data_IF_782030603785
#
_entry.id   IF_782030603785
#
_cell.length_a   1.000
_cell.length_b   1.000
_cell.length_c   1.000
_cell.angle_alpha   90.00
_cell.angle_beta   90.00
_cell.angle_gamma   90.00
#
_symmetry.space_group_name_H-M   'P 1'
#
loop_
_entity.id
_entity.type
_entity.pdbx_description
1 polymer ?
#
# COMPACT_ATOMS: atom_id res chain seq x y z
N UNK A 1 -14.65 -0.06 -7.38
CA UNK A 1 -15.14 -0.46 -8.70
C UNK A 1 -15.21 -1.99 -8.55
N UNK A 2 -16.55 -2.88 -9.64
CA UNK A 2 -15.83 -3.90 -9.58
C UNK A 2 -15.20 -5.12 -10.37
N UNK A 3 -14.64 -3.92 -11.40
CA UNK A 3 -13.67 -4.55 -11.60
C UNK A 3 -12.43 -3.74 -11.80
N UNK A 4 -11.23 -4.37 -12.17
CA UNK A 4 -9.60 -3.73 -12.30
C UNK A 4 -8.80 -4.22 -13.49
N UNK A 5 -8.83 -2.86 -14.72
CA UNK A 5 -8.40 -4.10 -16.28
C UNK A 5 -6.65 -3.13 -15.54
N UNK A 6 -5.10 -4.04 -15.32
CA UNK A 6 -4.02 -3.98 -15.26
C UNK A 6 -3.20 -3.97 -17.32
N UNK A 7 -2.74 -2.91 -17.47
CA UNK A 7 -2.42 -2.94 -18.89
C UNK A 7 -0.99 -3.34 -18.83
N UNK A 8 -0.20 -4.15 -19.26
CA UNK A 8 1.29 -3.91 -19.51
C UNK A 8 1.71 -3.10 -20.52
N UNK A 9 2.45 -1.94 -19.73
CA UNK A 9 2.51 -0.80 -20.32
C UNK A 9 4.16 -1.05 -21.20
N UNK A 10 4.13 -1.29 -22.36
CA UNK A 10 5.62 -1.35 -23.33
C UNK A 10 5.60 -0.43 -23.68
N UNK A 11 6.62 -0.44 -24.83
CA UNK A 11 7.34 0.66 -25.69
C UNK A 11 6.44 0.65 -27.06
N UNK A 12 5.59 -0.29 -27.33
CA UNK A 12 4.72 -0.02 -28.35
C UNK A 12 3.68 0.22 -27.49
N UNK A 13 2.77 0.49 -26.54
CA UNK A 13 1.85 0.33 -26.17
C UNK A 13 2.13 2.56 -25.75
N UNK A 14 3.24 2.54 -25.48
CA UNK A 14 3.23 4.23 -25.15
C UNK A 14 3.69 4.63 -26.38
N UNK A 15 3.98 4.18 -27.56
CA UNK A 15 3.83 4.57 -28.90
C UNK A 15 2.32 4.84 -29.60
N UNK A 16 1.47 4.35 -29.52
CA UNK A 16 0.16 4.26 -29.94
C UNK A 16 -0.73 5.74 -29.71
N UNK A 17 -0.93 5.99 -30.52
CA UNK A 17 -1.64 7.73 -30.92
C UNK A 17 -2.87 7.84 -30.15
N UNK A 18 -3.40 9.36 -29.25
CA UNK A 18 -4.77 8.82 -29.19
C UNK A 18 -5.56 8.62 -29.18
N UNK A 19 -6.26 8.30 -30.44
CA UNK A 19 -7.14 8.00 -31.20
C UNK A 19 -6.72 6.11 -31.10
N UNK A 20 -5.45 5.72 -31.42
CA UNK A 20 -5.75 4.31 -31.24
C UNK A 20 -6.05 3.45 -29.86
N UNK A 21 -5.57 4.32 -28.71
CA UNK A 21 -5.68 3.71 -27.14
C UNK A 21 -7.03 3.88 -26.75
N UNK A 22 -7.99 4.90 -27.68
CA UNK A 22 -9.38 4.94 -26.95
C UNK A 22 -10.16 3.47 -28.03
N UNK A 23 -9.68 3.48 -29.31
CA UNK A 23 -10.45 2.07 -29.83
C UNK A 23 -9.94 1.49 -29.37
N UNK A 24 -8.62 1.04 -29.36
CA UNK A 24 -8.04 -0.45 -28.74
C UNK A 24 -8.31 -0.48 -27.25
N UNK A 25 -8.33 0.38 -26.76
CA UNK A 25 -8.60 -0.05 -24.86
C UNK A 25 -10.00 0.35 -24.52
N UNK A 26 -10.37 1.46 -25.21
CA UNK A 26 -11.71 1.65 -24.49
C UNK A 26 -13.18 0.77 -25.39
N UNK A 27 -13.12 0.68 -26.65
CA UNK A 27 -14.22 0.53 -27.25
C UNK A 27 -13.84 -0.91 -28.16
N UNK A 28 -12.58 -1.80 -27.86
CA UNK A 28 -12.32 -2.85 -28.19
C UNK A 28 -13.07 -3.99 -27.73
N UNK A 29 -13.47 -5.24 -28.12
CA UNK A 29 -14.03 -6.64 -27.81
C UNK A 29 -15.30 -6.32 -27.23
N UNK A 30 -15.96 -5.54 -27.82
CA UNK A 30 -17.48 -5.09 -27.66
C UNK A 30 -17.99 -4.83 -26.51
N UNK A 31 -17.32 -4.08 -25.75
CA UNK A 31 -17.97 -3.46 -24.46
C UNK A 31 -18.42 -2.13 -24.87
N UNK A 32 -19.78 -1.60 -24.22
CA UNK A 32 -20.09 -0.24 -24.11
C UNK A 32 -20.01 0.65 -23.58
N UNK A 33 -19.09 1.51 -23.65
CA UNK A 33 -18.24 2.46 -22.66
C UNK A 33 -19.60 3.86 -22.79
N UNK A 34 -20.40 3.88 -21.75
CA UNK A 34 -20.94 4.86 -21.49
C UNK A 34 -20.87 5.98 -20.67
N UNK A 35 -19.53 6.10 -20.43
CA UNK A 35 -18.73 7.47 -19.57
C UNK A 35 -17.10 6.93 -19.23
N UNK A 36 -16.88 7.75 -19.48
CA UNK A 36 -15.25 8.19 -19.19
C UNK A 36 -15.09 9.44 -18.01
N UNK A 37 -14.40 8.86 -16.76
CA UNK A 37 -14.23 9.99 -15.72
C UNK A 37 -12.88 9.64 -15.51
N UNK A 38 -11.95 11.05 -15.02
CA UNK A 38 -10.83 11.18 -15.21
C UNK A 38 -10.11 12.60 -14.96
N UNK A 39 -8.93 12.53 -14.50
CA UNK A 39 -8.49 13.59 -13.66
C UNK A 39 -8.16 14.80 -14.71
N UNK A 40 -8.26 15.82 -14.65
CA UNK A 40 -8.96 17.33 -15.67
C UNK A 40 -7.03 17.33 -16.16
N UNK A 41 -6.67 17.39 -15.35
CA UNK A 41 -4.88 17.37 -16.04
C UNK A 41 -4.46 15.72 -16.96
N UNK A 42 -5.03 14.69 -16.72
CA UNK A 42 -4.70 13.59 -17.34
C UNK A 42 -4.48 13.84 -19.04
N UNK A 43 -3.22 12.97 -19.08
CA UNK A 43 -2.63 12.97 -20.47
C UNK A 43 -2.05 11.70 -20.76
N UNK A 44 -2.67 11.23 -22.05
CA UNK A 44 -2.38 10.03 -22.41
C UNK A 44 -1.90 9.65 -23.76
N UNK A 45 -1.90 8.37 -24.76
CA UNK A 45 -1.24 8.29 -25.98
C UNK A 45 0.19 8.76 -26.23
N UNK A 46 1.08 8.54 -27.29
CA UNK A 46 2.20 8.99 -27.66
C UNK A 46 2.51 10.35 -27.62
N UNK A 47 3.78 10.56 -26.32
CA UNK A 47 3.95 12.11 -26.01
C UNK A 47 3.26 12.78 -25.22
N UNK A 48 2.22 12.35 -25.10
CA UNK A 48 1.21 13.03 -23.88
C UNK A 48 0.04 14.46 -25.06
N UNK A 49 0.10 13.41 -25.75
CA UNK A 49 -0.52 14.27 -27.22
C UNK A 49 -2.09 14.54 -26.96
N UNK A 50 -2.74 13.25 -25.97
CA UNK A 50 -4.08 12.88 -25.58
C UNK A 50 -4.08 13.80 -24.47
N UNK A 51 -5.22 14.74 -24.07
CA UNK A 51 -5.78 15.52 -22.98
C UNK A 51 -7.34 15.56 -23.02
N UNK A 52 -7.63 16.13 -21.86
CA UNK A 52 -9.40 16.45 -21.97
C UNK A 52 -9.86 17.22 -23.26
N UNK A 53 -9.32 18.03 -23.43
CA UNK A 53 -10.17 18.51 -24.72
C UNK A 53 -10.31 17.45 -25.93
N UNK A 54 -9.06 16.91 -25.97
CA UNK A 54 -9.74 15.75 -26.91
C UNK A 54 -10.89 14.58 -26.39
N UNK A 55 -10.74 14.40 -25.23
CA UNK A 55 -11.47 13.12 -24.85
C UNK A 55 -12.61 14.03 -24.61
N UNK A 56 -13.22 14.95 -24.47
CA UNK A 56 -14.51 15.72 -24.55
C UNK A 56 -14.97 15.58 -26.19
N UNK A 57 -14.35 15.89 -27.11
CA UNK A 57 -13.95 15.78 -28.35
C UNK A 57 -15.08 13.96 -28.63
N UNK A 58 -13.97 13.42 -28.97
CA UNK A 58 -14.69 12.18 -28.63
C UNK A 58 -15.56 11.41 -27.81
N UNK A 59 -15.87 12.07 -26.77
CA UNK A 59 -17.06 11.57 -26.11
C UNK A 59 -18.77 12.17 -26.45
N UNK A 60 -18.52 13.27 -27.94
CA UNK A 60 -19.06 13.80 -28.30
C UNK A 60 -19.31 12.97 -29.57
N UNK A 61 -18.18 12.94 -30.52
CA UNK A 61 -18.05 12.07 -31.86
C UNK A 61 -18.98 10.53 -31.28
N UNK A 62 -18.53 9.53 -30.11
CA UNK A 62 -19.10 8.63 -30.28
C UNK A 62 -20.32 8.16 -28.85
N UNK A 63 -20.46 9.16 -28.52
CA UNK A 63 -21.88 9.31 -28.06
C UNK A 63 -21.38 8.53 -26.20
N UNK A 64 -20.38 8.90 -25.78
CA UNK A 64 -20.58 8.75 -24.12
C UNK A 64 -20.09 9.97 -23.25
N UNK A 65 -20.67 9.37 -22.31
CA UNK A 65 -20.77 10.65 -21.20
C UNK A 65 -18.86 10.92 -20.56
N UNK A 66 -18.49 11.94 -20.58
CA UNK A 66 -17.16 12.26 -20.43
C UNK A 66 -17.64 13.05 -18.87
N UNK A 67 -16.79 12.96 -17.76
CA UNK A 67 -16.48 13.56 -16.80
C UNK A 67 -15.07 14.13 -16.11
N UNK A 68 -14.32 15.07 -16.19
CA UNK A 68 -13.53 15.70 -16.20
C UNK A 68 -13.36 16.00 -14.40
N UNK A 69 -12.91 15.60 -13.45
CA UNK A 69 -12.41 15.13 -11.87
C UNK A 69 -11.14 16.47 -11.52
N UNK A 70 -12.08 17.69 -11.26
CA UNK A 70 -10.72 18.53 -10.31
C UNK A 70 -9.77 17.98 -9.53
N UNK A 71 -8.98 18.31 -9.05
CA UNK A 71 -7.82 18.28 -8.37
C UNK A 71 -8.89 18.39 -7.00
N UNK A 72 -8.18 17.22 -6.16
CA UNK A 72 -9.00 17.61 -4.77
C UNK A 72 -7.94 17.99 -3.81
N UNK A 73 -7.67 18.93 -2.85
CA UNK A 73 -6.97 19.11 -1.88
C UNK A 73 -7.04 19.47 -0.37
N UNK A 74 -6.24 19.16 -0.03
CA UNK A 74 -6.58 19.21 1.63
C UNK A 74 -6.71 20.55 2.46
N UNK A 75 -7.55 20.97 3.51
CA UNK A 75 -8.14 21.88 3.94
C UNK A 75 -6.81 23.40 4.02
N UNK A 76 -5.77 23.09 3.92
CA UNK A 76 -4.58 23.89 3.97
C UNK A 76 -3.71 24.22 2.31
N UNK A 77 -4.63 23.56 1.24
CA UNK A 77 -4.95 23.76 0.08
C UNK A 77 -3.53 22.91 -0.80
N UNK A 78 -2.88 21.88 -0.05
CA UNK A 78 -2.69 20.92 -0.89
C UNK A 78 -2.87 20.41 -1.81
N UNK A 79 -2.01 20.20 -2.77
CA UNK A 79 -3.43 19.07 -3.70
C UNK A 79 -2.79 17.67 -3.40
N UNK A 80 -4.07 16.66 -3.19
CA UNK A 80 -4.24 15.51 -2.94
C UNK A 80 -3.74 14.73 -4.37
N UNK A 81 -2.62 13.72 -4.61
CA UNK A 81 -2.13 13.43 -5.50
C UNK A 81 -1.60 12.04 -5.05
N UNK A 82 -0.83 11.08 -5.77
CA UNK A 82 0.15 9.77 -6.03
C UNK A 82 1.07 9.80 -5.37
N UNK A 83 1.72 11.60 -6.17
CA UNK A 83 3.51 11.87 -5.95
C UNK A 83 3.05 12.23 -4.55
N UNK A 84 2.41 13.00 -4.09
CA UNK A 84 2.07 13.64 -2.06
C UNK A 84 2.03 12.85 -1.33
N UNK A 85 0.84 12.02 -2.03
CA UNK A 85 1.12 10.10 -0.75
C UNK A 85 2.58 9.85 -0.49
N UNK A 86 3.08 9.35 -2.07
CA UNK A 86 4.34 9.12 -1.81
C UNK A 86 5.06 9.36 -0.99
N UNK A 87 5.08 11.00 -0.97
CA UNK A 87 6.05 11.57 -0.06
C UNK A 87 5.84 11.57 1.30
N UNK A 88 4.76 11.73 1.48
CA UNK A 88 4.11 10.92 2.82
C UNK A 88 4.76 10.46 3.37
N UNK A 89 4.18 9.48 2.69
CA UNK A 89 4.64 7.55 3.16
C UNK A 89 6.28 7.49 3.16
N UNK A 90 7.10 8.07 2.09
CA UNK A 90 8.79 7.73 2.41
C UNK A 90 9.20 9.12 3.92
N UNK A 91 8.59 9.68 3.81
CA UNK A 91 8.81 10.53 4.84
C UNK A 91 8.21 9.97 6.75
N UNK A 92 7.21 8.97 6.69
CA UNK A 92 6.41 7.88 8.06
C UNK A 92 5.31 9.09 8.37
N UNK A 93 5.05 10.24 7.74
CA UNK A 93 4.09 10.31 8.06
C UNK A 93 2.24 9.73 7.36
N UNK A 94 2.04 8.78 8.46
CA UNK A 94 1.38 7.97 7.79
C UNK A 94 -0.22 8.39 8.29
N UNK A 95 -0.72 9.53 8.83
CA UNK A 95 -1.97 10.53 9.57
C UNK A 95 -1.69 11.66 7.75
N UNK A 96 -1.22 11.75 7.37
CA UNK A 96 -1.16 12.94 6.28
C UNK A 96 -1.23 11.43 4.76
N UNK A 97 -0.99 10.79 4.76
CA UNK A 97 -1.22 9.63 4.00
C UNK A 97 -2.41 8.92 3.78
N UNK A 98 -3.27 8.80 4.99
CA UNK A 98 -4.17 8.19 5.69
C UNK A 98 -5.26 8.89 5.20
N UNK A 99 -4.93 10.57 5.88
CA UNK A 99 -6.23 11.44 5.29
C UNK A 99 -6.17 12.01 3.58
N UNK A 100 -5.06 11.56 3.19
CA UNK A 100 -5.03 11.63 1.41
C UNK A 100 -5.71 10.75 0.84
N UNK A 101 -5.25 9.25 0.94
CA UNK A 101 -6.00 8.30 0.78
C UNK A 101 -7.83 8.09 1.63
N UNK A 102 -8.00 8.46 1.96
CA UNK A 102 -9.41 8.67 3.23
C UNK A 102 -8.70 7.19 3.22
N UNK A 103 -8.33 6.25 3.79
CA UNK A 103 -8.15 5.46 4.92
C UNK A 103 -6.67 5.24 4.87
N UNK A 104 -6.26 4.19 5.77
CA UNK A 104 -5.17 3.98 6.82
C UNK A 104 -4.11 3.02 5.24
N UNK A 105 -2.97 3.27 5.47
CA UNK A 105 -1.55 2.56 4.47
C UNK A 105 -1.57 1.21 4.30
N UNK A 106 -1.75 0.34 3.77
CA UNK A 106 -1.53 -1.12 3.59
C UNK A 106 -0.39 -1.35 2.76
N UNK A 107 0.26 -2.56 3.79
CA UNK A 107 1.15 -3.11 2.43
C UNK A 107 0.43 -4.70 2.36
N UNK A 108 0.92 -5.39 1.50
CA UNK A 108 0.16 -6.58 0.89
C UNK A 108 1.57 -7.58 0.54
N UNK A 109 1.10 -9.00 1.07
CA UNK A 109 2.14 -9.77 0.78
C UNK A 109 2.12 -11.12 1.28
N UNK A 110 2.42 -12.79 1.14
CA UNK A 110 2.70 -13.55 1.07
C UNK A 110 3.42 -14.12 2.70
N UNK A 111 2.75 -14.57 3.53
CA UNK A 111 3.58 -15.04 4.79
C UNK A 111 4.76 -16.11 4.55
N UNK A 112 5.71 -16.16 4.33
CA UNK A 112 7.21 -16.98 4.50
C UNK A 112 6.73 -17.52 5.63
N UNK A 113 7.66 -18.55 5.56
CA UNK A 113 8.50 -19.54 6.72
C UNK A 113 9.50 -18.54 7.51
N UNK A 114 9.58 -17.85 8.40
CA UNK A 114 10.64 -17.14 9.07
C UNK A 114 12.12 -17.58 9.56
N UNK A 115 12.86 -17.46 10.44
CA UNK A 115 13.94 -18.01 10.91
C UNK A 115 13.03 -17.67 12.03
N UNK A 116 12.88 -18.68 12.82
CA UNK A 116 12.10 -18.74 14.04
C UNK A 116 12.71 -18.41 15.50
N UNK A 117 13.54 -17.25 15.72
CA UNK A 117 14.57 -16.99 16.18
C UNK A 117 14.26 -15.63 17.45
N UNK A 118 13.02 -15.30 16.47
CA UNK A 118 11.91 -14.48 17.59
C UNK A 118 10.71 -14.92 18.36
N UNK A 119 10.03 -16.16 17.17
CA UNK A 119 9.13 -17.00 18.25
C UNK A 119 9.07 -17.82 19.28
N UNK A 120 10.57 -18.32 19.76
CA UNK A 120 10.49 -19.08 20.80
C UNK A 120 10.90 -18.03 22.06
N UNK A 121 10.87 -16.91 22.24
CA UNK A 121 10.98 -15.62 23.47
C UNK A 121 9.37 -15.17 23.60
N UNK A 122 8.33 -15.52 22.62
CA UNK A 122 7.01 -14.52 22.44
C UNK A 122 5.79 -15.70 22.43
N UNK A 123 5.14 -16.00 22.97
CA UNK A 123 4.21 -16.80 23.17
C UNK A 123 2.92 -16.75 22.23
N UNK A 124 3.32 -15.82 21.16
CA UNK A 124 2.43 -15.51 20.17
C UNK A 124 3.39 -15.74 18.95
N UNK A 125 2.60 -15.96 17.67
CA UNK A 125 2.83 -16.04 16.38
C UNK A 125 3.33 -14.85 15.62
N UNK A 126 4.11 -15.26 15.29
CA UNK A 126 5.29 -14.08 14.32
C UNK A 126 4.99 -14.15 13.18
N UNK A 127 4.70 -13.74 12.30
CA UNK A 127 4.83 -14.00 10.43
C UNK A 127 5.64 -13.17 9.63
N UNK A 128 6.50 -13.46 9.05
CA UNK A 128 7.15 -12.31 8.43
C UNK A 128 6.61 -12.40 6.93
N UNK A 129 6.17 -11.08 6.43
CA UNK A 129 5.27 -11.11 4.80
C UNK A 129 6.54 -10.54 4.18
N UNK A 130 6.48 -11.57 3.04
CA UNK A 130 6.97 -11.20 1.42
C UNK A 130 6.22 -9.88 0.78
N UNK A 131 6.77 -9.28 1.21
CA UNK A 131 5.76 -7.98 0.37
C UNK A 131 5.95 -7.85 -1.17
N UNK A 132 4.71 -7.15 -1.57
CA UNK A 132 5.31 -7.94 -2.89
C UNK A 132 4.80 -6.35 -3.87
N UNK A 133 4.36 -5.58 -3.46
CA UNK A 133 5.37 -4.12 -4.08
C UNK A 133 4.40 -2.93 -3.27
N UNK A 134 4.90 -2.08 -3.04
CA UNK A 134 4.61 -0.95 -2.38
C UNK A 134 5.44 0.18 -1.96
N UNK A 135 5.09 1.35 -1.68
CA UNK A 135 6.01 2.44 -1.07
C UNK A 135 6.05 2.29 0.52
N UNK A 136 7.56 1.74 0.93
CA UNK A 136 7.40 1.37 2.34
C UNK A 136 7.97 2.85 3.26
N UNK A 137 7.54 2.58 3.99
CA UNK A 137 7.60 3.99 4.96
C UNK A 137 9.15 3.60 5.59
N UNK A 138 9.92 4.58 6.55
CA UNK A 138 10.67 4.44 6.88
C UNK A 138 10.82 3.17 8.20
N UNK A 139 11.95 2.47 8.26
CA UNK A 139 11.98 1.20 9.33
C UNK A 139 11.95 1.36 10.73
N UNK A 140 11.10 0.78 11.23
CA UNK A 140 10.68 0.80 12.61
C UNK A 140 9.50 -0.01 13.13
N UNK A 141 9.41 0.43 14.46
CA UNK A 141 7.88 -0.14 15.14
C UNK A 141 6.47 0.05 14.60
N UNK A 142 5.82 0.08 14.42
CA UNK A 142 4.65 0.32 13.57
C UNK A 142 2.96 -0.37 14.43
N UNK A 143 2.37 0.65 14.96
CA UNK A 143 1.14 -0.28 15.71
C UNK A 143 -0.04 -0.52 13.96
N UNK A 144 -1.02 -1.20 14.06
CA UNK A 144 -1.44 -1.50 12.73
C UNK A 144 -2.53 -2.78 12.70
N UNK A 145 -3.14 -3.35 12.13
CA UNK A 145 -4.10 -4.22 12.10
C UNK A 145 -3.30 -4.96 11.02
N UNK A 146 -3.40 -6.89 10.74
CA UNK A 146 -3.45 -7.51 10.14
C UNK A 146 -5.17 -8.27 9.68
N UNK A 147 -4.75 -8.08 8.06
CA UNK A 147 -6.27 -9.10 7.74
C UNK A 147 -5.82 -9.98 7.51
N UNK A 148 -6.64 -10.99 7.59
CA UNK A 148 -6.36 -12.18 7.67
C UNK A 148 -7.85 -13.39 7.60
N UNK A 149 -7.59 -13.77 6.60
CA UNK A 149 -9.15 -15.00 6.34
C UNK A 149 -10.66 -13.72 6.67
N UNK A 150 -10.50 -12.33 6.01
CA UNK A 150 -11.54 -11.67 6.14
C UNK A 150 -11.68 -10.81 7.78
N UNK A 151 -10.74 -11.49 8.75
CA UNK A 151 -10.88 -11.04 9.82
C UNK A 151 -9.61 -10.15 10.27
N UNK A 152 -10.24 -8.93 11.12
CA UNK A 152 -9.34 -7.68 11.69
C UNK A 152 -8.27 -7.86 13.02
N UNK A 153 -7.01 -8.19 13.13
CA UNK A 153 -6.24 -8.53 14.33
C UNK A 153 -5.67 -7.54 14.77
N UNK A 154 -5.61 -6.83 15.43
CA UNK A 154 -4.07 -5.82 16.19
C UNK A 154 -3.01 -6.85 15.99
N UNK A 155 -1.64 -5.73 15.50
CA UNK A 155 -1.13 -6.30 15.21
C UNK A 155 0.54 -5.19 15.70
N UNK A 156 1.40 -5.54 16.07
CA UNK A 156 2.65 -4.73 16.24
C UNK A 156 3.68 -5.04 14.72
N UNK A 157 4.08 -4.41 14.43
CA UNK A 157 4.78 -4.89 13.08
C UNK A 157 6.06 -4.15 13.00
N UNK A 158 7.16 -4.69 12.62
CA UNK A 158 8.43 -4.18 12.36
C UNK A 158 8.61 -3.98 10.85
N UNK A 159 9.28 -3.09 10.23
CA UNK A 159 9.63 -3.15 9.36
C UNK A 159 10.94 -2.71 8.93
N UNK A 160 11.77 -3.66 9.06
CA UNK A 160 13.23 -3.32 8.84
C UNK A 160 14.14 -4.06 7.79
N UNK A 161 15.22 -4.41 7.72
CA UNK A 161 16.21 -5.12 6.61
C UNK A 161 16.72 -6.76 7.40
N UNK A 162 16.46 -7.14 6.32
CA UNK A 162 16.64 -8.68 6.92
C UNK A 162 18.34 -8.93 6.90
N UNK A 163 18.79 -9.09 8.33
CA UNK A 163 20.52 -9.28 8.18
C UNK A 163 21.29 -10.34 7.21
N UNK A 164 20.09 -11.31 7.06
CA UNK A 164 20.66 -13.00 6.24
C UNK A 164 20.22 -13.30 4.86
N UNK A 165 20.35 -11.84 3.88
CA UNK A 165 19.84 -12.18 2.35
C UNK A 165 20.66 -10.77 2.46
N UNK A 166 21.82 -10.91 1.76
CA UNK A 166 22.77 -9.93 1.07
C UNK A 166 21.61 -10.34 0.00
N UNK A 167 21.31 -9.24 -0.75
CA UNK A 167 20.44 -8.97 -2.28
C UNK A 167 21.36 -9.64 -3.35
N UNK A 168 20.51 -11.03 -4.07
CA UNK A 168 21.43 -11.52 -5.00
C UNK A 168 21.19 -10.64 -6.59
N UNK A 169 20.43 -9.41 -6.18
CA UNK A 169 20.66 -8.25 -6.91
C UNK A 169 20.96 -6.77 -6.64
N UNK A 170 21.66 -6.64 -5.42
CA UNK A 170 22.01 -5.24 -4.96
C UNK A 170 20.70 -4.37 -4.65
N UNK A 171 19.74 -5.22 -4.28
CA UNK A 171 18.32 -4.38 -3.46
C UNK A 171 17.94 -4.71 -1.89
N UNK A 172 17.92 -3.87 -1.59
CA UNK A 172 18.18 -4.17 0.01
C UNK A 172 16.63 -4.64 0.39
N UNK A 173 17.17 -5.86 0.34
CA UNK A 173 15.29 -7.12 1.32
C UNK A 173 15.23 -6.28 2.09
N UNK A 174 13.70 -5.30 2.32
CA UNK A 174 13.01 -5.06 3.53
C UNK A 174 11.79 -5.95 4.18
N UNK A 175 12.05 -6.21 5.12
CA UNK A 175 10.84 -7.28 5.65
C UNK A 175 10.12 -6.38 6.33
N UNK A 176 9.02 -6.81 6.42
CA UNK A 176 7.66 -6.83 7.45
C UNK A 176 7.46 -7.88 8.49
N UNK A 177 7.96 -7.64 9.54
CA UNK A 177 7.83 -9.37 10.75
C UNK A 177 6.31 -8.05 11.31
N UNK A 178 4.96 -8.90 11.36
CA UNK A 178 3.83 -9.09 12.15
C UNK A 178 3.55 -10.05 13.26
N UNK A 179 3.50 -9.36 14.63
CA UNK A 179 2.67 -10.12 15.57
C UNK A 179 1.62 -9.71 16.28
N UNK A 180 0.40 -11.01 15.88
CA UNK A 180 -0.69 -10.56 16.20
C UNK A 180 -0.93 -10.53 17.99
N UNK A 181 -1.33 -9.53 18.17
CA UNK A 181 -1.51 -9.36 19.59
C UNK A 181 -2.85 -9.93 20.20
N UNK A 182 -3.73 -10.57 19.92
CA UNK A 182 -5.20 -10.94 19.72
C UNK A 182 -4.82 -12.43 19.71
N UNK A 183 -5.13 -13.14 20.51
CA UNK A 183 -5.71 -14.50 20.28
C UNK A 183 -5.67 -15.38 18.92
N UNK A 184 -4.73 -14.85 17.81
CA UNK A 184 -4.78 -15.97 16.50
C UNK A 184 -4.57 -17.17 17.05
N UNK A 185 -5.08 -18.05 16.31
CA UNK A 185 -5.18 -19.18 16.71
C UNK A 185 -5.21 -20.03 15.15
N UNK A 186 -3.96 -20.47 15.04
CA UNK A 186 -3.52 -20.92 13.40
C UNK A 186 -2.51 -20.75 12.81
N UNK A 187 -2.43 -21.63 11.44
CA UNK A 187 -1.18 -21.34 11.13
C UNK A 187 -1.26 -19.82 9.94
N UNK A 188 -0.36 -18.91 9.73
CA UNK A 188 -0.09 -18.07 9.33
C UNK A 188 0.39 -18.41 7.99
N UNK A 189 1.15 -19.47 7.83
CA UNK A 189 1.97 -19.47 7.05
C UNK A 189 1.81 -19.48 5.36
N UNK A 190 1.78 -19.46 4.02
CA UNK A 190 1.07 -19.17 2.82
C UNK A 190 0.08 -18.56 2.24
N UNK A 191 -0.24 -18.10 4.09
CA UNK A 191 -1.31 -16.83 3.70
C UNK A 191 -1.08 -15.63 2.53
N UNK A 192 -2.15 -15.60 2.20
CA UNK A 192 -2.00 -13.66 1.69
C UNK A 192 -2.95 -12.75 3.07
N UNK A 193 -1.99 -11.67 2.98
CA UNK A 193 -2.26 -11.01 4.54
C UNK A 193 -2.27 -9.37 3.64
N UNK A 194 -3.26 -8.92 4.19
CA UNK A 194 -2.72 -7.33 4.41
C UNK A 194 -2.10 -7.16 5.58
N UNK A 195 -1.29 -5.90 5.45
CA UNK A 195 -0.99 -5.70 6.70
C UNK A 195 -1.21 -3.44 7.11
N UNK A 196 -2.21 -3.32 7.54
CA UNK A 196 -2.74 -1.81 7.75
C UNK A 196 -2.09 -1.20 8.73
N UNK A 197 -1.17 -0.23 8.20
CA UNK A 197 -0.10 0.78 9.27
C UNK A 197 -1.16 1.87 9.46
N UNK A 198 -1.41 2.14 11.16
CA UNK A 198 -1.69 2.85 11.53
C UNK A 198 -1.22 3.90 12.56
N UNK A 199 -0.11 3.82 12.93
CA UNK A 199 1.23 4.34 13.49
C UNK A 199 2.08 4.21 13.42
N UNK A 200 3.79 4.97 13.33
CA UNK A 200 4.50 4.72 13.60
C UNK A 200 5.32 5.28 15.09
N UNK A 201 5.44 3.89 15.31
CA UNK A 201 6.05 3.91 17.16
C UNK A 201 7.05 4.21 17.19
N UNK A 202 8.44 4.08 16.65
CA UNK A 202 9.48 4.12 17.20
C UNK A 202 10.78 3.67 16.02
N UNK A 203 11.74 3.67 15.48
CA UNK A 203 12.67 3.79 14.71
C UNK A 203 13.52 2.08 15.10
N UNK A 204 13.99 1.56 14.52
CA UNK A 204 14.69 -0.02 15.02
C UNK A 204 15.54 0.64 15.82
N UNK A 205 16.06 -0.23 17.15
CA UNK A 205 17.28 0.26 18.00
C UNK A 205 17.92 -1.25 18.32
N UNK A 206 19.50 -1.45 18.56
CA UNK A 206 19.94 -2.64 19.22
C UNK A 206 19.82 -2.14 20.38
N UNK A 207 20.16 -4.01 21.48
CA UNK A 207 19.92 -3.90 22.75
C UNK A 207 21.26 -4.47 23.14
N UNK A 208 21.26 -4.28 24.29
CA UNK A 208 22.68 -5.04 24.75
C UNK A 208 22.19 -6.46 25.14
N UNK A 209 21.36 -6.40 25.20
CA UNK A 209 21.06 -8.00 25.97
C UNK A 209 19.30 -8.32 25.92
N UNK A 210 19.16 -9.57 25.64
CA UNK A 210 17.74 -10.11 25.50
C UNK A 210 16.43 -9.42 26.54
N UNK A 211 17.18 -9.65 27.37
CA UNK A 211 16.02 -8.68 28.90
C UNK A 211 15.96 -7.42 28.92
N UNK A 212 16.61 -6.69 28.07
CA UNK A 212 16.03 -5.24 27.56
C UNK A 212 15.36 -5.23 26.50
N UNK A 213 15.60 -6.52 25.35
CA UNK A 213 14.21 -6.48 23.97
C UNK A 213 13.15 -6.72 24.75
N UNK A 214 13.10 -7.51 25.37
CA UNK A 214 11.67 -8.59 25.92
C UNK A 214 11.03 -7.35 26.51
N UNK A 215 11.64 -6.44 27.67
CA UNK A 215 10.88 -5.18 28.21
C UNK A 215 10.45 -4.30 27.40
N UNK A 216 11.44 -4.25 26.22
CA UNK A 216 11.13 -2.71 24.83
C UNK A 216 9.56 -3.77 24.65
N UNK A 217 9.73 -4.72 23.76
CA UNK A 217 8.49 -5.35 23.36
C UNK A 217 7.14 -5.28 24.16
N UNK A 218 7.26 -5.59 25.61
CA UNK A 218 6.59 -5.16 26.15
C UNK A 218 5.77 -4.00 26.57
N UNK A 219 6.43 -2.95 26.38
CA UNK A 219 6.39 -1.52 26.57
C UNK A 219 6.07 -1.10 25.55
N UNK A 220 6.16 -1.69 23.73
CA UNK A 220 5.66 -1.70 22.51
C UNK A 220 3.85 -1.71 22.32
N UNK A 221 4.16 -3.23 22.73
CA UNK A 221 2.56 -3.82 22.93
C UNK A 221 1.47 -3.40 23.69
N UNK A 222 2.03 -2.80 24.84
CA UNK A 222 1.31 -1.88 25.72
C UNK A 222 1.08 -0.83 24.94
N UNK A 223 1.95 0.45 24.42
CA UNK A 223 1.48 1.31 23.88
C UNK A 223 0.89 1.47 22.38
N UNK A 224 1.21 0.17 21.66
CA UNK A 224 0.40 -0.19 20.23
C UNK A 224 -1.39 -0.24 20.58
N UNK A 225 -1.46 -1.12 21.94
CA UNK A 225 -2.58 -1.45 22.34
C UNK A 225 -3.59 -0.45 22.69
N UNK A 226 -3.34 0.65 23.34
CA UNK A 226 -3.47 1.84 23.62
C UNK A 226 -3.68 3.34 22.35
N UNK A 227 -2.66 2.82 21.24
CA UNK A 227 -2.86 3.19 20.12
C UNK A 227 -3.92 2.97 19.33
N UNK A 228 -4.30 1.73 19.27
CA UNK A 228 -5.32 0.90 18.42
C UNK A 228 -6.47 0.70 19.07
N UNK A 229 -6.84 0.42 20.68
CA UNK A 229 -8.39 1.06 21.43
C UNK A 229 -9.14 2.25 20.42
N UNK A 230 -8.79 3.22 19.96
CA UNK A 230 -8.95 4.41 19.45
C UNK A 230 -9.94 3.99 17.86
N UNK A 231 -9.14 2.77 17.58
CA UNK A 231 -9.96 2.33 16.11
C UNK A 231 -10.61 1.16 16.55
N UNK A 232 -11.49 0.46 17.77
CA UNK A 232 -11.95 -0.24 18.05
C UNK A 232 -13.42 -0.14 18.09
N UNK A 233 -14.01 0.55 17.16
CA UNK A 233 -15.66 1.10 16.69
C UNK A 233 -16.39 -0.47 15.87
#
# INVERSE_FOLDING_TARGET
AEAVISIHFTKEFAAQAPDEFIESCLFSGGVEVKGLCVGQKWRFGAGASGDSVFLERKAREKGFAFVPVDELRTPEGMIISSTAIRKALAEGNLDLAAFMLGRNYSLFGTVEEGYHNATRKLDSPTANLHMMAGILPPNGVYAGFAHVDGMRYPAAMNLGVSPTFRAEYGRIDRRLELHLLDGFRGSLYGKYLQAELVSFLRPERRFANPEELKKQIQNDIEEINRILERYHV
#
